data_IF_348771043932
#
_entry.id   IF_348771043932
#
_cell.length_a   1.000
_cell.length_b   1.000
_cell.length_c   1.000
_cell.angle_alpha   90.00
_cell.angle_beta   90.00
_cell.angle_gamma   90.00
#
_symmetry.space_group_name_H-M   'P 1'
#
loop_
_entity.id
_entity.type
_entity.pdbx_description
1 polymer ?
#
# COMPACT_ATOMS: atom_id res chain seq x y z
N UNK A 1 -27.85 13.60 10.81
CA UNK A 1 -28.25 12.04 10.45
C UNK A 1 -26.94 11.93 10.48
N UNK A 2 -26.07 11.10 11.36
CA UNK A 2 -25.06 10.47 11.40
C UNK A 2 -25.06 8.95 10.81
N UNK A 3 -23.62 8.75 9.58
CA UNK A 3 -23.39 7.46 9.56
C UNK A 3 -22.75 6.77 10.57
N UNK A 4 -23.64 5.47 10.91
CA UNK A 4 -23.23 4.28 11.74
C UNK A 4 -22.09 4.01 11.54
N UNK A 5 -20.56 4.20 11.64
CA UNK A 5 -19.98 3.05 11.48
C UNK A 5 -20.15 1.97 12.54
N UNK A 6 -20.43 0.64 11.44
CA UNK A 6 -20.31 -0.85 12.06
C UNK A 6 -18.95 -0.79 12.34
N UNK A 7 -18.93 -0.74 13.97
CA UNK A 7 -17.60 -2.10 14.00
C UNK A 7 -17.71 -3.41 13.57
N UNK A 8 -16.67 -3.38 12.73
CA UNK A 8 -16.27 -4.95 11.84
C UNK A 8 -15.92 -6.00 13.53
N UNK A 9 -16.41 -6.96 13.53
CA UNK A 9 -16.37 -7.75 14.66
C UNK A 9 -15.45 -8.86 13.95
N UNK A 10 -14.28 -9.11 13.91
CA UNK A 10 -13.76 -10.28 13.07
C UNK A 10 -14.07 -11.33 13.67
N UNK A 11 -14.41 -11.48 14.98
CA UNK A 11 -14.29 -13.19 15.88
C UNK A 11 -15.73 -13.86 15.08
N UNK A 12 -16.75 -13.16 14.49
CA UNK A 12 -17.91 -14.32 13.99
C UNK A 12 -18.37 -14.03 12.44
N UNK A 13 -16.96 -13.75 11.31
CA UNK A 13 -17.05 -13.54 9.90
C UNK A 13 -17.56 -15.08 9.39
N UNK A 14 -18.47 -15.08 8.95
CA UNK A 14 -19.21 -16.45 8.26
C UNK A 14 -18.66 -16.49 6.89
N UNK A 15 -18.40 -17.93 6.19
CA UNK A 15 -17.87 -17.72 4.99
C UNK A 15 -19.18 -16.76 4.18
N UNK A 16 -20.08 -16.70 4.13
CA UNK A 16 -20.79 -15.95 3.59
C UNK A 16 -20.55 -14.70 3.49
N UNK A 17 -19.98 -13.73 4.64
CA UNK A 17 -19.86 -12.82 4.38
C UNK A 17 -18.45 -12.25 3.81
N UNK A 18 -17.95 -13.16 3.60
CA UNK A 18 -16.58 -13.05 2.58
C UNK A 18 -17.09 -12.62 1.36
N UNK A 19 -17.80 -13.42 0.60
CA UNK A 19 -18.81 -13.77 -0.24
C UNK A 19 -18.84 -12.21 -1.00
N UNK A 20 -19.51 -11.51 -0.02
CA UNK A 20 -20.74 -10.33 -0.05
C UNK A 20 -19.66 -9.28 -0.36
N UNK A 21 -18.31 -9.11 0.20
CA UNK A 21 -17.04 -7.94 0.37
C UNK A 21 -16.34 -8.53 -1.64
N UNK A 22 -17.22 -9.82 -2.31
CA UNK A 22 -16.31 -10.25 -3.94
C UNK A 22 -17.34 -9.61 -5.00
N UNK A 23 -18.55 -8.90 -4.44
CA UNK A 23 -19.01 -7.93 -5.46
C UNK A 23 -18.58 -6.38 -5.69
N UNK A 24 -17.21 -6.60 -5.88
CA UNK A 24 -16.59 -5.08 -6.13
C UNK A 24 -16.66 -5.12 -7.70
N UNK A 25 -17.28 -4.86 -8.80
CA UNK A 25 -17.10 -4.64 -9.92
C UNK A 25 -15.73 -5.24 -10.36
N UNK A 26 -15.62 -6.42 -10.65
CA UNK A 26 -14.34 -6.71 -11.26
C UNK A 26 -13.87 -6.08 -12.78
N UNK A 27 -14.06 -5.10 -12.93
CA UNK A 27 -13.69 -4.02 -13.51
C UNK A 27 -12.54 -3.74 -13.39
N UNK A 28 -11.24 -4.31 -14.12
CA UNK A 28 -9.94 -3.52 -14.13
C UNK A 28 -9.86 -2.95 -13.44
N UNK A 29 -9.64 -2.62 -12.33
CA UNK A 29 -9.18 -0.78 -11.57
C UNK A 29 -7.81 -0.99 -11.28
N UNK A 30 -6.91 -0.21 -12.33
CA UNK A 30 -5.63 0.12 -11.39
C UNK A 30 -5.92 0.54 -10.14
N UNK A 31 -4.85 0.35 -9.32
CA UNK A 31 -4.61 0.43 -7.92
C UNK A 31 -3.49 1.47 -7.66
N UNK A 32 -4.04 2.36 -7.41
CA UNK A 32 -3.27 3.85 -7.34
C UNK A 32 -2.74 4.06 -5.53
N UNK A 33 -2.26 4.20 -5.40
CA UNK A 33 -1.34 4.07 -3.99
C UNK A 33 -0.79 5.51 -3.70
N UNK A 34 -1.51 6.18 -3.09
CA UNK A 34 -0.73 8.08 -2.84
C UNK A 34 -0.03 7.79 -1.25
N UNK A 35 1.20 7.83 -1.07
CA UNK A 35 1.91 7.95 -0.11
C UNK A 35 2.62 9.73 -0.10
N UNK A 36 2.14 10.47 0.83
CA UNK A 36 2.71 11.86 1.33
C UNK A 36 2.83 11.51 2.75
N UNK A 37 2.98 10.58 3.43
CA UNK A 37 3.55 10.49 4.78
C UNK A 37 5.09 10.31 4.82
N UNK A 38 6.23 10.80 5.61
CA UNK A 38 7.61 10.37 5.57
C UNK A 38 7.52 9.58 6.65
N UNK A 39 8.86 10.18 7.28
CA UNK A 39 9.20 9.36 8.85
C UNK A 39 8.79 9.73 9.98
N UNK A 40 7.30 10.60 10.18
CA UNK A 40 6.63 11.13 10.99
C UNK A 40 6.45 10.03 12.29
N UNK A 41 5.42 8.78 11.25
CA UNK A 41 4.61 7.89 11.67
C UNK A 41 5.82 6.63 11.94
N UNK A 42 7.53 6.59 12.22
CA UNK A 42 7.95 5.88 12.17
C UNK A 42 7.95 4.58 10.62
N UNK A 43 7.22 5.25 9.78
CA UNK A 43 6.88 4.58 8.65
C UNK A 43 5.91 3.11 8.55
N UNK A 44 4.63 3.59 9.71
CA UNK A 44 3.59 2.51 9.19
C UNK A 44 2.51 2.89 8.34
N UNK A 45 2.36 3.84 7.98
CA UNK A 45 1.74 3.98 6.67
C UNK A 45 2.87 3.97 5.33
N UNK A 46 3.92 4.26 5.25
CA UNK A 46 4.56 3.53 4.18
C UNK A 46 4.69 1.76 4.22
N UNK A 47 4.75 1.09 5.08
CA UNK A 47 4.15 -0.21 5.32
C UNK A 47 3.03 -1.13 4.50
N UNK A 48 2.24 -0.03 5.19
CA UNK A 48 0.48 -0.29 4.99
C UNK A 48 0.52 0.10 3.56
N UNK A 49 0.79 1.12 3.22
CA UNK A 49 1.29 1.42 1.48
C UNK A 49 1.90 0.68 0.65
N UNK A 50 3.18 0.12 0.87
CA UNK A 50 3.12 -0.70 0.03
C UNK A 50 2.53 -2.53 0.54
N UNK A 51 2.22 -2.61 1.53
CA UNK A 51 1.90 -4.23 1.59
C UNK A 51 0.88 -3.96 1.38
N UNK A 52 -0.41 -3.15 0.84
CA UNK A 52 -1.30 -3.22 -0.17
C UNK A 52 -0.54 -3.16 -1.35
N UNK A 53 0.13 -2.37 -1.73
CA UNK A 53 0.45 -2.17 -3.31
C UNK A 53 1.19 -4.12 -3.55
N UNK A 54 2.43 -4.11 -3.18
CA UNK A 54 2.15 -5.68 -2.96
C UNK A 54 1.25 -6.36 -3.39
N UNK A 55 -0.05 -6.59 -2.33
CA UNK A 55 -0.89 -7.57 -2.17
C UNK A 55 -2.13 -7.22 -3.58
N UNK A 56 -1.95 -5.75 -4.15
CA UNK A 56 -2.73 -5.14 -5.46
C UNK A 56 -1.87 -5.91 -6.35
N UNK A 57 -0.74 -5.76 -6.29
CA UNK A 57 0.00 -6.52 -7.30
C UNK A 57 -0.22 -8.17 -7.42
N UNK A 58 -0.37 -8.65 -6.46
CA UNK A 58 -0.60 -10.23 -6.46
C UNK A 58 -2.18 -10.83 -6.77
N UNK A 59 -2.50 -9.71 -7.00
CA UNK A 59 -4.46 -10.33 -7.76
C UNK A 59 -4.22 -9.55 -8.76
N UNK A 60 -3.31 -9.47 -9.83
CA UNK A 60 -2.73 -9.04 -11.30
C UNK A 60 -3.53 -8.08 -11.28
N UNK A 61 -4.07 -6.31 -10.15
CA UNK A 61 -3.67 -4.93 -10.79
C UNK A 61 -2.62 -4.73 -11.50
N UNK A 62 -2.78 -3.76 -12.10
CA UNK A 62 -1.85 -2.54 -12.55
C UNK A 62 -1.83 -1.78 -11.31
N UNK A 63 -0.58 -1.59 -10.55
CA UNK A 63 -0.12 -0.87 -9.25
C UNK A 63 0.60 0.32 -9.16
N UNK A 64 -0.02 1.22 -9.22
CA UNK A 64 1.21 2.69 -8.91
C UNK A 64 1.17 2.72 -7.43
N UNK A 65 2.43 3.44 -7.31
CA UNK A 65 2.69 4.04 -5.92
C UNK A 65 3.11 5.85 -6.09
N UNK A 66 2.57 6.64 -5.80
CA UNK A 66 2.54 8.35 -6.01
C UNK A 66 3.45 8.71 -4.85
N UNK A 67 4.66 8.75 -4.81
CA UNK A 67 5.28 9.62 -3.37
C UNK A 67 5.23 10.86 -3.75
N UNK A 68 4.68 11.74 -2.44
CA UNK A 68 4.48 13.05 -3.08
C UNK A 68 5.11 13.62 -1.46
N UNK A 69 5.26 14.89 -1.51
CA UNK A 69 5.74 15.87 0.33
C UNK A 69 7.01 14.94 0.54
N UNK A 70 6.21 14.73 1.89
CA UNK A 70 7.68 13.90 2.84
C UNK A 70 7.66 12.28 2.38
N UNK A 71 6.15 11.77 1.63
CA UNK A 71 6.63 10.33 1.48
C UNK A 71 7.79 9.91 0.26
N UNK A 72 8.06 11.15 -0.46
CA UNK A 72 9.41 11.04 -1.40
C UNK A 72 10.63 10.76 -0.73
N UNK A 73 10.71 10.88 0.44
CA UNK A 73 11.97 9.92 2.02
C UNK A 73 12.13 8.92 1.48
N UNK A 74 11.21 7.61 1.78
CA UNK A 74 10.78 6.41 1.66
C UNK A 74 11.31 5.53 -0.34
N UNK A 75 11.15 7.02 -1.18
CA UNK A 75 12.14 6.28 -2.50
C UNK A 75 13.81 6.66 -2.37
N UNK A 76 14.25 6.71 -1.80
CA UNK A 76 16.03 6.96 -1.72
C UNK A 76 16.35 5.97 -0.94
N UNK A 77 17.85 5.14 -1.39
CA UNK A 77 18.26 4.11 -0.92
C UNK A 77 18.53 4.19 0.73
N UNK A 78 18.38 3.37 1.29
CA UNK A 78 18.59 3.25 3.00
C UNK A 78 17.52 3.91 3.52
N UNK A 79 17.18 4.80 2.80
CA UNK A 79 15.96 5.06 4.07
C UNK A 79 14.61 4.65 4.48
N UNK A 80 14.50 3.16 4.15
CA UNK A 80 13.45 2.25 4.85
C UNK A 80 14.45 1.81 5.84
N UNK A 81 15.53 1.83 5.88
CA UNK A 81 16.18 0.39 6.51
C UNK A 81 15.87 0.99 8.26
N UNK A 82 15.83 -0.21 8.91
CA UNK A 82 15.50 -0.48 10.01
C UNK A 82 14.04 -0.28 10.84
N UNK A 83 13.14 0.36 9.54
CA UNK A 83 11.43 0.52 9.68
C UNK A 83 11.04 -1.28 9.69
N UNK A 84 10.53 -1.28 10.47
CA UNK A 84 9.90 -2.30 10.82
C UNK A 84 8.39 -2.30 12.14
N UNK A 85 7.72 -2.52 11.22
CA UNK A 85 6.42 -2.56 11.89
C UNK A 85 5.84 -3.75 12.29
N UNK A 86 5.16 -4.05 13.36
CA UNK A 86 4.82 -5.64 14.32
C UNK A 86 4.03 -6.24 13.27
N UNK A 87 3.66 -7.67 12.52
CA UNK A 87 3.10 -8.11 11.56
C UNK A 87 3.23 -8.26 10.60
N UNK A 88 3.94 -7.32 10.20
CA UNK A 88 4.71 -7.00 8.54
C UNK A 88 5.93 -7.49 8.07
N UNK A 89 6.75 -7.46 7.12
CA UNK A 89 8.10 -7.52 7.00
C UNK A 89 8.79 -6.33 7.14
N UNK A 90 9.93 -6.52 6.73
CA UNK A 90 10.65 -4.64 6.83
C UNK A 90 10.31 -3.80 5.94
N UNK A 91 10.45 -2.43 6.21
CA UNK A 91 9.59 -1.66 4.31
C UNK A 91 10.59 -1.98 3.63
N UNK A 92 12.29 -1.90 3.71
CA UNK A 92 12.70 -2.53 2.38
C UNK A 92 12.21 -3.40 1.86
N UNK A 93 12.32 -4.50 2.29
CA UNK A 93 11.94 -5.74 2.02
C UNK A 93 10.18 -5.58 1.10
N UNK A 94 9.43 -4.53 1.68
CA UNK A 94 7.97 -4.57 1.02
C UNK A 94 8.50 -3.64 -0.50
N UNK A 95 9.03 -2.80 -0.07
CA UNK A 95 9.89 -2.32 -1.32
C UNK A 95 10.21 -2.64 -2.78
N UNK A 96 10.97 -3.49 -1.99
CA UNK A 96 12.14 -4.49 -3.06
C UNK A 96 10.85 -5.50 -3.65
N UNK A 97 10.09 -6.78 -3.31
CA UNK A 97 9.32 -7.31 -3.20
C UNK A 97 8.07 -6.34 -4.49
N UNK A 98 7.70 -4.90 -4.42
CA UNK A 98 6.62 -4.16 -5.09
C UNK A 98 7.56 -3.82 -6.62
N UNK A 99 8.84 -3.62 -6.40
CA UNK A 99 9.67 -3.35 -7.48
C UNK A 99 10.30 -4.62 -8.39
N UNK A 100 10.33 -5.53 -8.00
CA UNK A 100 10.25 -6.85 -8.73
C UNK A 100 9.08 -7.44 -8.98
N UNK A 101 8.31 -7.45 -8.62
CA UNK A 101 6.91 -8.03 -9.05
C UNK A 101 6.05 -7.24 -9.84
N UNK A 102 6.66 -6.08 -10.28
CA UNK A 102 6.10 -4.59 -10.93
C UNK A 102 7.09 -4.65 -12.53
N UNK A 103 8.16 -4.91 -12.24
CA UNK A 103 8.63 -5.34 -13.76
C UNK A 103 9.26 -3.95 -14.29
N UNK A 104 9.98 -2.89 -12.49
CA UNK A 104 10.93 -1.93 -12.93
C UNK A 104 10.55 -0.57 -12.21
N UNK A 105 11.21 0.09 -12.00
CA UNK A 105 11.71 1.23 -11.40
C UNK A 105 9.87 2.62 -11.92
N UNK A 106 9.95 2.24 -13.01
CA UNK A 106 8.10 2.78 -13.85
C UNK A 106 6.79 3.24 -13.03
N UNK A 107 6.67 2.74 -11.82
CA UNK A 107 5.45 2.80 -11.17
C UNK A 107 5.78 3.19 -9.71
N UNK A 108 7.26 3.80 -9.26
CA UNK A 108 7.48 4.41 -8.28
C UNK A 108 7.51 6.03 -8.78
N UNK A 109 6.37 7.12 -8.80
CA UNK A 109 6.23 8.18 -9.17
C UNK A 109 6.62 8.78 -8.07
N UNK A 110 8.34 9.32 -8.15
CA UNK A 110 8.44 10.41 -6.67
C UNK A 110 7.89 12.04 -7.76
N UNK A 111 7.18 12.30 -7.22
CA UNK A 111 7.08 13.78 -7.60
C UNK A 111 7.82 15.19 -7.53
N UNK A 112 9.13 15.02 -6.80
CA UNK A 112 10.38 15.89 -7.12
C UNK A 112 10.82 16.09 -8.49
N UNK A 113 10.90 15.03 -9.32
CA UNK A 113 11.42 15.27 -11.07
C UNK A 113 10.61 15.71 -11.71
N UNK A 114 9.22 16.66 -11.28
CA UNK A 114 7.88 17.03 -12.11
C UNK A 114 8.34 18.73 -11.95
N UNK A 115 9.28 19.15 -11.36
CA UNK A 115 8.73 20.55 -11.03
C UNK A 115 10.79 21.27 -11.07
#
# INVERSE_FOLDING_TARGET
MEPHMQTLNISNMTMEDFSRCQEFPAAFSDCVVLLASGQEDAGKRATLAFSLACTAQALDRSTYVFMIGDGVHWAYEGHGDGVQVAGFPALNELIETFVELGGGDFRLLCLRQCL
#
